data_IF_254056395861
#
_entry.id   IF_254056395861
#
_cell.length_a   1.000
_cell.length_b   1.000
_cell.length_c   1.000
_cell.angle_alpha   90.00
_cell.angle_beta   90.00
_cell.angle_gamma   90.00
#
_symmetry.space_group_name_H-M   'P 1'
#
loop_
_entity.id
_entity.type
_entity.pdbx_description
1 polymer ?
#
# COMPACT_ATOMS: atom_id res chain seq x y z
N UNK A 1 54.46 -76.39 27.89
CA UNK A 1 55.64 -76.59 28.45
C UNK A 1 55.26 -74.76 29.38
N UNK A 2 54.78 -75.52 30.69
CA UNK A 2 55.02 -74.41 31.81
C UNK A 2 54.85 -72.84 31.94
N UNK A 3 53.92 -72.80 33.10
CA UNK A 3 53.86 -71.82 33.77
C UNK A 3 53.63 -70.26 33.94
N UNK A 4 53.59 -69.09 34.59
CA UNK A 4 52.91 -69.13 35.75
C UNK A 4 52.15 -67.88 36.20
N UNK A 5 50.93 -68.32 36.90
CA UNK A 5 50.09 -67.02 37.99
C UNK A 5 51.40 -66.14 38.34
N UNK A 6 51.03 -64.76 38.56
CA UNK A 6 50.73 -63.80 39.43
C UNK A 6 49.55 -62.71 39.87
N UNK A 7 49.20 -63.03 40.79
CA UNK A 7 48.34 -61.75 40.61
C UNK A 7 48.35 -60.52 41.78
N UNK A 8 48.00 -59.53 41.36
CA UNK A 8 47.91 -58.78 42.85
C UNK A 8 48.06 -57.24 42.63
N UNK A 9 46.69 -56.76 43.01
CA UNK A 9 46.72 -55.03 43.17
C UNK A 9 45.26 -54.06 42.93
N UNK A 10 44.17 -54.80 43.50
CA UNK A 10 43.17 -53.79 43.53
C UNK A 10 43.14 -52.41 44.20
N UNK A 11 43.26 -51.14 43.05
CA UNK A 11 42.96 -49.71 43.78
C UNK A 11 42.02 -49.55 43.04
N UNK A 12 40.41 -49.33 43.74
CA UNK A 12 39.91 -48.31 43.43
C UNK A 12 40.27 -46.76 43.48
N UNK A 13 40.68 -46.09 42.32
CA UNK A 13 40.37 -44.51 42.48
C UNK A 13 39.13 -44.25 41.98
N UNK A 14 38.56 -43.95 42.74
CA UNK A 14 36.98 -43.77 42.51
C UNK A 14 37.09 -41.47 42.30
N UNK A 15 37.28 -41.55 40.90
CA UNK A 15 37.54 -40.50 39.71
C UNK A 15 36.36 -39.72 40.00
N UNK A 16 35.71 -38.84 41.10
CA UNK A 16 34.58 -37.50 41.01
C UNK A 16 35.14 -36.86 40.16
N UNK A 17 34.10 -36.84 38.59
CA UNK A 17 34.12 -36.54 37.55
C UNK A 17 32.59 -35.08 37.75
N UNK A 18 33.08 -33.99 38.24
CA UNK A 18 32.34 -32.77 38.68
C UNK A 18 32.14 -33.14 36.70
N UNK A 19 30.51 -32.65 36.57
CA UNK A 19 30.37 -32.82 35.23
C UNK A 19 29.61 -31.21 35.48
N UNK A 20 30.35 -29.91 35.05
CA UNK A 20 29.87 -28.59 34.48
C UNK A 20 29.05 -28.71 33.54
N UNK A 21 27.84 -28.76 33.65
CA UNK A 21 27.21 -28.48 33.09
C UNK A 21 26.83 -26.73 32.41
N UNK A 22 27.24 -26.18 31.09
CA UNK A 22 26.99 -25.15 30.85
C UNK A 22 25.80 -24.56 30.79
N UNK A 23 24.91 -24.05 31.53
CA UNK A 23 23.73 -23.49 31.44
C UNK A 23 23.89 -22.36 30.28
N UNK A 24 23.25 -22.69 29.04
CA UNK A 24 23.15 -22.02 27.85
C UNK A 24 21.73 -21.48 28.38
N UNK A 25 22.14 -20.06 28.92
CA UNK A 25 20.88 -18.74 28.46
C UNK A 25 20.81 -18.66 27.35
N UNK A 26 19.49 -19.03 26.93
CA UNK A 26 18.79 -18.83 25.76
C UNK A 26 18.30 -17.55 26.41
N UNK A 27 19.19 -16.52 25.07
CA UNK A 27 18.78 -14.95 24.93
C UNK A 27 17.54 -14.88 23.97
N UNK A 28 16.37 -15.17 24.63
CA UNK A 28 15.27 -15.06 23.73
C UNK A 28 15.07 -13.96 22.85
N UNK A 29 15.05 -13.81 21.67
CA UNK A 29 14.94 -13.00 20.89
C UNK A 29 13.60 -12.99 21.40
N UNK A 30 12.50 -12.14 21.62
CA UNK A 30 11.90 -10.71 21.43
C UNK A 30 11.28 -10.59 20.20
N UNK A 31 10.90 -11.51 19.35
CA UNK A 31 10.70 -10.70 18.16
C UNK A 31 9.35 -10.11 18.70
N UNK A 32 9.35 -8.71 18.40
CA UNK A 32 7.73 -7.75 18.80
C UNK A 32 6.75 -8.16 17.44
N UNK A 33 6.14 -9.59 17.70
CA UNK A 33 5.14 -9.68 16.82
C UNK A 33 4.36 -8.50 16.29
N UNK A 34 4.39 -8.71 15.68
CA UNK A 34 3.46 -6.80 14.92
C UNK A 34 1.88 -7.24 15.42
N UNK A 35 1.54 -6.80 16.78
CA UNK A 35 0.40 -6.83 16.96
C UNK A 35 -1.22 -6.46 15.90
N UNK A 36 -1.29 -8.05 15.53
CA UNK A 36 -2.19 -7.26 14.35
C UNK A 36 -4.07 -7.18 15.68
N UNK A 37 -4.05 -6.32 14.32
CA UNK A 37 -5.52 -4.98 14.77
C UNK A 37 -6.17 -5.97 15.39
N UNK A 38 -7.18 -5.90 16.30
CA UNK A 38 -7.87 -6.89 16.80
C UNK A 38 -9.52 -6.43 16.30
N UNK A 39 -9.80 -5.06 15.20
CA UNK A 39 -10.48 -5.38 14.57
C UNK A 39 -11.08 -5.95 13.21
N UNK A 40 -10.04 -6.73 12.96
CA UNK A 40 -10.13 -8.14 12.15
C UNK A 40 -10.97 -8.00 10.68
N UNK A 41 -10.54 -7.08 10.13
CA UNK A 41 -11.77 -7.08 9.01
C UNK A 41 -13.38 -6.23 8.75
N UNK A 42 -13.51 -5.97 9.60
CA UNK A 42 -14.87 -5.66 10.61
C UNK A 42 -15.49 -4.16 9.86
N UNK A 43 -16.64 -4.53 8.98
CA UNK A 43 -16.72 -3.37 8.33
C UNK A 43 -17.11 -2.00 9.12
N UNK A 44 -16.36 -0.90 8.51
CA UNK A 44 -16.63 0.28 8.98
C UNK A 44 -15.33 0.57 10.45
N UNK A 45 -14.64 -0.43 10.82
CA UNK A 45 -13.79 -0.15 11.94
C UNK A 45 -12.33 -0.20 11.29
N UNK A 46 -12.54 1.41 11.19
CA UNK A 46 -10.99 1.51 11.02
C UNK A 46 -11.08 3.23 11.09
N UNK A 47 -9.52 3.67 11.42
CA UNK A 47 -8.87 4.80 11.62
C UNK A 47 -9.20 5.81 10.59
N UNK A 48 -8.62 5.90 9.41
CA UNK A 48 -8.45 6.88 8.06
C UNK A 48 -9.19 6.28 6.77
N UNK A 49 -8.68 7.36 6.12
CA UNK A 49 -8.54 6.73 4.65
C UNK A 49 -7.48 7.12 3.94
N UNK A 50 -7.12 6.17 2.96
CA UNK A 50 -5.71 6.74 1.71
C UNK A 50 -6.43 6.94 0.40
N UNK A 51 -6.45 8.25 0.01
CA UNK A 51 -6.97 8.45 -1.54
C UNK A 51 -5.82 8.22 -2.28
N UNK A 52 -5.59 6.90 -3.20
CA UNK A 52 -4.68 6.87 -3.89
C UNK A 52 -4.77 7.42 -5.52
N UNK A 53 -4.30 8.12 -6.12
CA UNK A 53 -4.37 8.77 -7.34
C UNK A 53 -2.88 8.33 -7.80
N UNK A 54 -3.46 7.50 -8.96
CA UNK A 54 -1.97 7.11 -9.91
C UNK A 54 -2.25 7.73 -11.43
N UNK A 55 -0.79 8.04 -11.75
CA UNK A 55 -0.35 8.97 -12.79
C UNK A 55 -0.30 7.69 -13.82
N UNK A 56 -1.74 8.08 -15.10
CA UNK A 56 -2.72 7.21 -15.89
C UNK A 56 -1.33 7.07 -16.94
N UNK A 57 -0.28 7.77 -17.27
CA UNK A 57 0.60 7.53 -18.22
C UNK A 57 1.63 6.43 -17.71
N UNK A 58 2.13 6.69 -16.95
CA UNK A 58 3.15 5.96 -16.24
C UNK A 58 2.15 4.00 -16.05
N UNK A 59 0.89 4.23 -15.39
CA UNK A 59 0.13 2.50 -15.70
C UNK A 59 -0.19 2.55 -17.25
N UNK A 60 -0.13 3.18 -17.85
CA UNK A 60 -0.02 2.77 -19.52
C UNK A 60 0.92 2.64 -20.07
N UNK A 61 2.50 2.94 -20.22
CA UNK A 61 3.45 2.61 -20.52
C UNK A 61 3.61 1.21 -19.70
N UNK A 62 3.45 1.14 -18.73
CA UNK A 62 3.50 -0.43 -18.39
C UNK A 62 2.90 -1.50 -18.49
N UNK A 63 1.32 -1.11 -18.95
CA UNK A 63 0.71 -2.22 -19.29
C UNK A 63 1.26 -2.73 -20.69
N UNK A 64 1.81 -1.18 -21.80
CA UNK A 64 2.23 -1.48 -23.04
C UNK A 64 3.19 -2.53 -23.15
N UNK A 65 4.38 -2.42 -22.06
CA UNK A 65 5.34 -2.80 -21.76
C UNK A 65 5.36 -4.49 -21.24
N UNK A 66 4.32 -5.03 -20.40
CA UNK A 66 3.48 -6.32 -20.10
C UNK A 66 3.05 -6.84 -21.32
N UNK A 67 2.58 -6.45 -22.23
CA UNK A 67 1.57 -6.39 -23.25
C UNK A 67 0.19 -6.62 -22.91
N UNK A 68 -0.18 -5.59 -22.12
CA UNK A 68 -1.84 -5.77 -21.62
C UNK A 68 -2.08 -4.01 -22.37
N UNK A 69 -2.14 -3.51 -23.05
CA UNK A 69 -2.47 -2.47 -24.07
C UNK A 69 -3.83 -2.99 -24.35
N UNK A 70 -4.47 -3.79 -24.67
CA UNK A 70 -5.78 -4.53 -24.77
C UNK A 70 -6.93 -4.04 -23.94
N UNK A 71 -6.05 -4.98 -22.37
CA UNK A 71 -7.13 -4.86 -21.00
C UNK A 71 -7.10 -3.23 -20.60
N UNK A 72 -6.27 -2.43 -20.81
CA UNK A 72 -5.94 -1.44 -20.55
C UNK A 72 -6.71 0.22 -21.37
N UNK A 73 -6.96 -0.66 -22.18
CA UNK A 73 -7.84 0.69 -23.42
C UNK A 73 -8.96 0.98 -22.79
N UNK A 74 -9.63 1.58 -22.11
CA UNK A 74 -10.68 1.94 -21.11
C UNK A 74 -9.88 3.09 -20.46
N UNK A 75 -8.72 2.51 -20.09
CA UNK A 75 -8.04 3.88 -19.13
C UNK A 75 -6.64 4.56 -20.31
N UNK A 76 -6.35 3.70 -21.33
CA UNK A 76 -4.91 3.94 -22.02
C UNK A 76 -5.06 4.51 -23.69
N UNK A 77 -6.34 4.92 -24.17
CA UNK A 77 -6.89 4.80 -24.94
C UNK A 77 -6.95 6.41 -25.38
N UNK A 78 -8.13 6.79 -25.92
CA UNK A 78 -7.61 8.40 -26.46
C UNK A 78 -8.04 9.36 -25.99
N UNK A 79 -8.42 9.28 -24.22
CA UNK A 79 -8.86 10.28 -22.98
C UNK A 79 -7.54 10.13 -22.71
N UNK A 80 -7.35 11.78 -22.08
CA UNK A 80 -6.28 12.69 -21.92
C UNK A 80 -6.26 12.29 -20.09
N UNK A 81 -5.74 11.52 -20.05
CA UNK A 81 -5.91 11.10 -18.13
C UNK A 81 -4.93 11.27 -17.86
N UNK A 82 -4.69 12.35 -16.76
CA UNK A 82 -3.19 12.85 -15.71
C UNK A 82 -3.00 11.98 -14.21
N UNK A 83 -3.91 12.49 -13.75
CA UNK A 83 -4.41 11.70 -12.32
C UNK A 83 -5.65 11.20 -12.39
N UNK A 84 -5.65 9.79 -12.32
CA UNK A 84 -6.94 8.86 -11.91
C UNK A 84 -7.15 8.38 -10.60
N UNK A 85 -8.18 8.29 -10.02
CA UNK A 85 -8.11 7.68 -8.67
C UNK A 85 -8.05 6.12 -9.11
N UNK A 86 -7.28 5.72 -8.03
CA UNK A 86 -7.08 3.99 -7.91
C UNK A 86 -8.42 3.61 -7.22
N UNK A 87 -8.35 4.38 -5.57
CA UNK A 87 -9.01 4.12 -4.77
C UNK A 87 -9.41 4.54 -3.48
N UNK A 88 -10.13 4.61 -2.52
CA UNK A 88 -9.84 5.61 -1.10
C UNK A 88 -10.17 4.46 -0.14
N UNK A 89 -9.27 3.93 0.36
CA UNK A 89 -8.99 2.80 1.30
C UNK A 89 -8.69 3.09 2.72
N UNK A 90 -9.88 2.55 2.85
CA UNK A 90 -10.44 1.97 4.73
C UNK A 90 -8.40 1.55 4.85
N UNK A 91 -8.17 2.13 6.16
CA UNK A 91 -6.77 1.80 7.02
C UNK A 91 -7.18 1.81 8.60
N UNK A 92 -6.37 0.87 8.99
CA UNK A 92 -6.36 0.66 10.52
C UNK A 92 -4.51 2.19 10.61
N UNK A 93 -4.43 2.51 12.18
CA UNK A 93 -2.92 3.20 12.22
C UNK A 93 -1.64 2.26 12.16
N UNK A 94 -1.86 1.37 11.86
CA UNK A 94 -1.35 -0.16 11.74
C UNK A 94 -1.69 -1.00 10.69
N UNK A 95 -1.50 -1.01 9.33
CA UNK A 95 -2.07 -1.87 8.57
C UNK A 95 -3.52 -1.74 7.66
N UNK A 96 -4.24 -2.42 7.63
CA UNK A 96 -5.93 -2.16 6.61
C UNK A 96 -6.64 -3.59 6.46
N UNK A 97 -7.76 -2.71 6.44
CA UNK A 97 -8.79 -3.85 6.59
C UNK A 97 -8.76 -4.45 4.69
N UNK A 98 -8.96 -5.80 4.59
CA UNK A 98 -9.65 -6.04 3.20
C UNK A 98 -10.70 -6.84 3.41
N UNK A 99 -11.25 -7.20 2.31
CA UNK A 99 -12.32 -7.89 2.00
C UNK A 99 -13.31 -8.30 3.04
N UNK A 100 -13.94 -7.09 3.93
CA UNK A 100 -14.72 -6.91 4.98
C UNK A 100 -16.20 -7.77 5.05
N UNK A 101 -16.19 -8.03 3.56
CA UNK A 101 -17.75 -8.75 3.31
C UNK A 101 -17.60 -9.77 2.29
N UNK A 102 -17.91 -10.97 2.76
CA UNK A 102 -17.62 -12.38 1.60
C UNK A 102 -19.10 -12.57 1.84
N UNK A 103 -19.72 -13.22 0.79
CA UNK A 103 -19.74 -12.87 -0.49
C UNK A 103 -20.28 -10.99 -0.61
N UNK A 104 -19.37 -10.64 -1.65
CA UNK A 104 -19.20 -8.95 -1.29
C UNK A 104 -20.42 -8.17 -1.78
N UNK A 105 -21.52 -7.90 -1.22
CA UNK A 105 -22.65 -7.04 -1.82
C UNK A 105 -22.58 -6.87 -3.52
N UNK A 106 -23.33 -7.23 -4.30
CA UNK A 106 -23.19 -6.27 -5.73
C UNK A 106 -23.26 -5.41 -5.45
N UNK A 107 -22.35 -4.18 -6.76
CA UNK A 107 -22.26 -3.08 -7.16
C UNK A 107 -23.30 -3.00 -8.67
N UNK A 108 -24.14 -2.03 -8.23
CA UNK A 108 -25.08 -1.56 -9.36
C UNK A 108 -24.45 -1.14 -10.40
N UNK A 109 -24.46 -1.52 -12.00
CA UNK A 109 -24.10 -1.03 -13.15
C UNK A 109 -23.89 0.63 -13.07
N UNK A 110 -25.08 1.50 -12.38
CA UNK A 110 -25.14 2.10 -12.72
C UNK A 110 -24.25 3.48 -11.77
N UNK A 111 -23.82 2.32 -10.95
CA UNK A 111 -22.84 3.13 -9.64
C UNK A 111 -21.43 3.03 -10.48
N UNK A 112 -21.26 1.81 -10.45
CA UNK A 112 -20.12 1.40 -11.38
C UNK A 112 -19.89 2.83 -12.92
N UNK A 113 -20.71 2.90 -13.79
CA UNK A 113 -20.87 4.02 -14.96
C UNK A 113 -20.44 5.09 -15.03
N UNK A 114 -21.47 5.22 -13.11
CA UNK A 114 -21.16 6.97 -13.00
C UNK A 114 -19.56 7.24 -12.40
N UNK A 115 -18.80 6.38 -11.98
CA UNK A 115 -17.40 6.64 -11.35
C UNK A 115 -16.69 6.48 -13.11
N UNK A 116 -16.70 6.32 -14.28
CA UNK A 116 -15.87 5.89 -15.34
C UNK A 116 -14.96 7.22 -16.05
N UNK A 117 -15.62 8.56 -14.71
CA UNK A 117 -14.84 10.10 -15.23
C UNK A 117 -13.58 10.17 -14.14
N UNK A 118 -13.62 9.33 -13.38
CA UNK A 118 -12.91 9.47 -12.30
C UNK A 118 -11.68 8.25 -11.99
N UNK A 119 -12.26 6.75 -12.38
CA UNK A 119 -11.84 5.57 -12.12
C UNK A 119 -12.36 5.03 -13.64
N UNK A 120 -11.39 4.92 -14.70
CA UNK A 120 -11.69 4.93 -16.18
C UNK A 120 -11.66 3.20 -16.58
N UNK A 121 -11.26 2.16 -15.33
CA UNK A 121 -11.24 0.97 -15.66
C UNK A 121 -12.47 0.33 -15.12
N UNK A 122 -13.28 -0.53 -15.42
CA UNK A 122 -14.86 -1.20 -15.01
C UNK A 122 -14.44 -1.84 -13.81
N UNK A 123 -12.89 -3.01 -14.48
CA UNK A 123 -12.84 -3.86 -12.95
C UNK A 123 -12.11 -3.58 -12.21
N UNK A 124 -11.67 -2.31 -12.37
CA UNK A 124 -10.60 -1.85 -11.34
C UNK A 124 -12.03 -1.13 -10.26
N UNK A 125 -12.69 -1.14 -10.86
CA UNK A 125 -13.84 -0.15 -9.40
C UNK A 125 -14.79 -1.27 -8.84
N UNK A 126 -14.84 -2.80 -9.61
CA UNK A 126 -15.43 -3.78 -8.88
C UNK A 126 -14.37 -4.10 -8.21
N UNK A 127 -12.87 -4.09 -8.34
CA UNK A 127 -12.28 -4.86 -7.29
C UNK A 127 -11.89 -3.71 -5.83
N UNK A 128 -11.87 -2.50 -5.78
CA UNK A 128 -12.23 -1.35 -5.31
C UNK A 128 -13.11 -1.99 -4.40
N UNK A 129 -14.52 -2.20 -4.74
CA UNK A 129 -15.86 -2.03 -4.37
C UNK A 129 -15.46 -3.54 -2.88
N UNK A 130 -15.14 -4.41 -3.87
CA UNK A 130 -14.75 -6.16 -2.85
C UNK A 130 -13.59 -5.91 -2.01
N UNK A 131 -12.42 -5.35 -2.02
CA UNK A 131 -11.39 -4.93 -1.32
C UNK A 131 -11.39 -4.10 -0.28
N UNK A 132 -11.62 -2.77 -0.48
CA UNK A 132 -11.85 -1.85 0.33
C UNK A 132 -13.08 -1.49 0.72
N UNK A 133 -14.08 -0.96 -0.37
CA UNK A 133 -15.21 -0.51 -0.18
C UNK A 133 -16.26 -1.43 1.01
N UNK A 134 -16.24 -2.61 1.31
CA UNK A 134 -16.85 -3.46 1.87
C UNK A 134 -16.22 -3.28 3.16
N UNK A 135 -15.29 -2.61 3.48
CA UNK A 135 -14.78 -2.19 4.76
C UNK A 135 -14.89 -0.80 5.34
N UNK A 136 -15.23 -0.12 4.24
CA UNK A 136 -15.98 1.48 4.56
C UNK A 136 -17.35 1.19 5.74
N UNK A 137 -17.96 0.20 6.09
CA UNK A 137 -19.26 0.38 6.85
C UNK A 137 -20.48 0.54 5.82
N UNK A 138 -19.80 1.54 4.48
CA UNK A 138 -20.86 1.94 3.62
C UNK A 138 -21.71 1.28 2.53
N UNK A 139 -22.97 1.29 2.09
CA UNK A 139 -23.27 0.65 0.82
C UNK A 139 -22.23 0.94 -0.49
N UNK A 140 -23.03 0.60 -1.72
CA UNK A 140 -22.19 0.69 -2.29
C UNK A 140 -22.29 2.28 -3.31
N UNK A 141 -23.21 2.59 -3.30
CA UNK A 141 -23.80 4.23 -3.57
C UNK A 141 -22.62 5.01 -2.53
N UNK A 142 -22.87 4.78 -1.26
CA UNK A 142 -22.16 5.98 -0.65
C UNK A 142 -20.94 6.13 -0.39
N UNK A 143 -20.20 4.54 -0.59
CA UNK A 143 -18.72 4.33 -0.70
C UNK A 143 -18.66 5.16 -2.13
N UNK A 144 -18.81 4.96 -3.31
CA UNK A 144 -17.67 5.52 -4.15
C UNK A 144 -18.64 7.09 -4.22
N UNK A 145 -19.39 7.62 -4.04
CA UNK A 145 -19.87 9.42 -3.58
C UNK A 145 -19.27 9.43 -2.54
N UNK A 146 -18.41 8.86 -1.83
CA UNK A 146 -16.79 9.35 -0.70
C UNK A 146 -15.90 9.48 -1.46
N UNK A 147 -15.48 8.83 -2.30
CA UNK A 147 -14.72 8.75 -3.39
C UNK A 147 -14.83 9.84 -4.41
N UNK A 148 -16.09 10.29 -4.20
CA UNK A 148 -16.17 11.22 -5.28
C UNK A 148 -15.67 12.66 -4.64
N UNK A 149 -15.99 12.59 -3.32
CA UNK A 149 -16.14 13.90 -2.65
C UNK A 149 -14.67 13.92 -1.64
N UNK A 150 -13.65 12.64 -1.83
CA UNK A 150 -12.82 12.65 -1.17
C UNK A 150 -11.31 13.08 -2.40
N UNK A 151 -11.48 12.63 -3.71
CA UNK A 151 -11.04 13.50 -4.89
C UNK A 151 -11.64 15.21 -5.09
N UNK A 152 -12.50 15.59 -5.34
CA UNK A 152 -12.87 16.51 -5.36
C UNK A 152 -12.39 17.65 -3.56
N UNK A 153 -12.15 17.23 -2.88
CA UNK A 153 -11.20 17.78 -2.21
C UNK A 153 -9.63 18.11 -2.22
N UNK A 154 -9.14 17.13 -2.98
CA UNK A 154 -7.52 17.17 -3.81
C UNK A 154 -6.93 18.15 -4.95
N UNK A 155 -6.78 19.46 -5.19
CA UNK A 155 -6.58 20.18 -6.38
C UNK A 155 -5.50 19.02 -6.46
N UNK A 156 -5.01 18.96 -7.97
CA UNK A 156 -4.20 18.21 -8.34
C UNK A 156 -3.20 19.55 -9.16
N UNK A 157 -2.05 19.69 -8.47
CA UNK A 157 -1.36 20.75 -9.06
C UNK A 157 -1.61 21.26 -11.09
N UNK A 158 -1.72 22.27 -11.38
CA UNK A 158 -2.05 22.53 -12.71
C UNK A 158 -1.13 22.38 -13.51
N UNK A 159 0.05 22.30 -13.76
CA UNK A 159 1.04 22.03 -14.89
C UNK A 159 1.40 20.87 -15.00
N UNK A 160 0.67 19.79 -13.77
CA UNK A 160 0.50 18.20 -13.95
C UNK A 160 -0.66 17.46 -14.67
N UNK A 161 -2.14 18.99 -14.92
CA UNK A 161 -2.86 17.93 -15.56
C UNK A 161 -3.15 17.75 -17.09
N UNK A 162 -1.93 18.41 -17.88
CA UNK A 162 -1.78 18.65 -19.46
C UNK A 162 0.43 18.63 -19.65
N UNK A 163 0.37 17.83 -18.53
CA UNK A 163 1.47 17.42 -19.27
C UNK A 163 2.20 16.86 -20.25
N UNK A 164 2.81 17.95 -21.05
CA UNK A 164 2.66 17.26 -22.59
C UNK A 164 4.31 16.78 -23.25
N UNK A 165 4.92 17.10 -21.91
CA UNK A 165 6.55 16.39 -22.18
C UNK A 165 7.19 15.43 -21.00
N UNK A 166 8.24 14.67 -21.01
CA UNK A 166 8.44 13.82 -20.26
C UNK A 166 8.96 14.96 -18.61
N UNK A 167 8.66 14.61 -17.47
CA UNK A 167 9.29 15.29 -16.64
C UNK A 167 10.23 14.22 -15.59
N UNK A 168 11.32 14.80 -15.37
CA UNK A 168 12.05 13.95 -14.35
C UNK A 168 11.82 14.80 -13.01
N UNK A 169 11.14 14.47 -11.92
CA UNK A 169 10.68 15.41 -10.73
C UNK A 169 11.39 14.45 -8.97
N UNK A 170 11.78 14.71 -8.50
CA UNK A 170 11.98 13.97 -6.88
C UNK A 170 10.49 13.83 -6.59
N UNK A 171 10.77 12.69 -5.71
CA UNK A 171 9.37 12.49 -4.98
C UNK A 171 9.13 14.24 -3.95
N UNK A 172 10.11 14.38 -3.47
CA UNK A 172 9.78 15.59 -2.64
C UNK A 172 9.13 16.84 -3.55
N UNK A 173 9.62 16.96 -4.00
CA UNK A 173 9.34 17.97 -5.32
C UNK A 173 7.80 17.63 -5.57
N UNK A 174 7.67 16.50 -6.08
CA UNK A 174 5.89 16.12 -5.94
C UNK A 174 4.84 16.56 -5.08
N UNK A 175 5.60 16.09 -3.48
CA UNK A 175 4.79 16.42 -2.50
C UNK A 175 4.41 17.44 -2.31
N UNK A 176 5.96 18.30 -2.59
CA UNK A 176 5.66 19.97 -2.06
C UNK A 176 5.04 20.69 -3.23
N UNK A 177 4.79 19.87 -4.37
CA UNK A 177 3.87 20.86 -5.33
C UNK A 177 2.17 20.66 -4.74
N UNK A 178 2.11 19.28 -4.77
CA UNK A 178 0.59 18.73 -4.15
C UNK A 178 0.13 19.84 -2.62
N UNK A 179 1.20 20.20 -2.00
CA UNK A 179 0.89 20.53 -0.69
C UNK A 179 0.83 22.46 -0.85
N UNK A 180 1.45 22.76 -1.81
CA UNK A 180 1.21 24.20 -2.14
C UNK A 180 -0.11 24.24 -2.76
N UNK A 181 -0.29 23.03 -3.63
CA UNK A 181 -1.62 23.39 -4.17
C UNK A 181 -3.16 22.90 -3.34
N UNK A 182 -2.50 22.51 -2.13
CA UNK A 182 -3.90 22.13 -0.90
C UNK A 182 -3.56 22.17 0.32
N UNK A 183 -4.19 23.93 0.78
CA UNK A 183 -3.94 23.97 1.94
C UNK A 183 -4.35 23.33 3.11
N UNK A 184 -3.33 23.38 4.25
CA UNK A 184 -3.65 22.35 5.65
C UNK A 184 -3.20 20.72 5.03
N UNK A 185 -2.63 20.40 3.79
CA UNK A 185 -1.83 19.01 3.48
C UNK A 185 -0.36 19.29 3.94
N UNK A 186 0.01 18.51 5.26
CA UNK A 186 1.08 18.38 5.43
C UNK A 186 2.00 17.61 4.96
N UNK A 187 3.39 17.39 4.92
CA UNK A 187 4.08 16.45 4.38
C UNK A 187 3.99 15.06 4.90
N UNK A 188 3.57 15.21 6.65
CA UNK A 188 3.06 13.52 6.70
C UNK A 188 1.99 13.41 6.07
N UNK A 189 1.14 14.03 5.81
CA UNK A 189 -0.23 13.08 5.19
C UNK A 189 -0.17 12.86 3.50
N UNK A 190 1.04 13.06 3.03
CA UNK A 190 1.09 12.59 1.54
C UNK A 190 2.15 12.27 1.04
N UNK A 191 1.74 10.84 -0.02
CA UNK A 191 3.46 10.22 -0.03
C UNK A 191 3.34 9.74 -1.59
N UNK A 192 4.53 9.31 -2.15
CA UNK A 192 4.36 9.39 -3.61
C UNK A 192 5.34 8.33 -3.89
N UNK A 193 4.40 7.51 -4.37
CA UNK A 193 4.73 5.96 -4.75
C UNK A 193 5.16 5.74 -5.75
N UNK A 194 6.39 5.06 -6.37
CA UNK A 194 7.20 4.69 -7.95
C UNK A 194 7.33 2.57 -7.83
N UNK A 195 7.09 3.00 -9.56
CA UNK A 195 7.96 1.58 -9.59
C UNK A 195 9.33 1.78 -10.04
N UNK A 196 10.44 0.62 -10.27
CA UNK A 196 11.45 1.11 -10.71
C UNK A 196 12.60 2.10 -11.30
N UNK A 197 11.16 3.03 -12.68
CA UNK A 197 11.75 4.38 -13.10
C UNK A 197 10.81 5.30 -12.69
N UNK A 198 9.20 4.75 -12.81
CA UNK A 198 8.50 6.04 -12.83
C UNK A 198 7.47 5.94 -11.86
N UNK A 199 7.58 7.21 -11.13
CA UNK A 199 5.85 7.83 -10.54
C UNK A 199 4.87 7.10 -11.26
N UNK A 200 4.25 6.03 -9.70
CA UNK A 200 3.04 5.37 -10.11
C UNK A 200 1.66 5.94 -8.97
N UNK A 201 2.26 6.38 -7.90
CA UNK A 201 1.05 6.95 -7.30
C UNK A 201 1.40 8.21 -6.02
N UNK A 202 0.32 9.05 -5.90
CA UNK A 202 0.06 10.16 -5.09
C UNK A 202 -0.52 9.49 -4.09
N UNK A 203 -0.11 8.92 -2.91
CA UNK A 203 -1.49 9.03 -1.66
C UNK A 203 -1.66 10.08 -0.66
N UNK A 204 -2.59 10.62 -0.34
CA UNK A 204 -3.44 11.20 0.67
C UNK A 204 -3.89 10.89 1.82
N UNK A 205 -3.94 11.17 2.88
CA UNK A 205 -4.45 10.51 4.37
C UNK A 205 -5.93 11.33 4.49
N UNK A 206 -6.14 11.12 4.66
CA UNK A 206 -8.13 11.81 5.08
C UNK A 206 -8.51 10.94 6.08
N UNK A 207 -8.67 11.81 6.79
CA UNK A 207 -10.09 11.24 8.40
C UNK A 207 -11.20 10.72 7.54
N UNK A 208 -12.48 10.23 8.33
CA UNK A 208 -13.79 9.65 8.17
C UNK A 208 -14.32 10.93 7.06
N UNK A 209 -14.06 12.10 7.65
CA UNK A 209 -14.78 13.58 7.08
C UNK A 209 -13.87 13.87 6.39
N UNK A 210 -12.94 13.42 5.56
CA UNK A 210 -12.55 13.67 4.51
C UNK A 210 -11.84 15.30 4.73
N UNK A 211 -11.08 15.31 6.39
CA UNK A 211 -9.62 16.24 6.54
C UNK A 211 -8.54 15.46 6.51
N UNK A 212 -7.98 16.36 5.79
CA UNK A 212 -6.22 15.83 5.66
C UNK A 212 -5.84 15.66 7.15
N UNK A 213 -5.06 14.03 7.26
CA UNK A 213 -4.81 14.05 8.47
C UNK A 213 -3.33 13.39 8.25
N UNK A 214 -2.15 13.34 9.24
CA UNK A 214 -0.97 12.82 9.42
C UNK A 214 -1.10 11.31 9.56
N UNK A 215 -0.24 10.75 8.74
CA UNK A 215 -0.43 9.21 8.73
C UNK A 215 1.01 8.14 8.53
N UNK A 216 1.80 7.35 9.26
CA UNK A 216 2.62 7.00 9.11
C UNK A 216 3.21 5.73 8.20
N UNK A 217 1.66 5.22 7.93
CA UNK A 217 1.96 3.98 6.88
C UNK A 217 2.52 4.48 5.39
N UNK A 218 1.67 5.46 5.54
CA UNK A 218 2.24 6.01 4.32
C UNK A 218 4.03 6.45 3.50
N UNK A 219 4.62 6.50 4.76
CA UNK A 219 5.88 6.15 5.09
C UNK A 219 6.84 5.13 4.68
N UNK A 220 5.83 4.24 5.10
CA UNK A 220 6.93 2.92 4.49
C UNK A 220 6.69 2.49 3.30
N UNK A 221 5.43 3.23 2.32
CA UNK A 221 5.80 2.53 0.98
C UNK A 221 5.90 3.54 0.02
N UNK A 222 6.34 4.91 0.97
CA UNK A 222 7.23 5.84 -0.34
C UNK A 222 8.36 5.86 -0.96
N UNK A 223 8.45 6.33 -2.45
CA UNK A 223 9.17 6.00 -3.32
C UNK A 223 10.44 6.37 -2.31
N UNK A 224 11.97 5.63 -2.79
CA UNK A 224 12.96 6.15 -2.44
C UNK A 224 14.09 6.29 -3.12
N UNK A 225 13.50 7.10 -4.61
CA UNK A 225 14.16 7.34 -5.71
C UNK A 225 14.82 8.48 -5.33
N UNK A 226 15.66 9.16 -5.98
CA UNK A 226 15.91 10.38 -6.05
C UNK A 226 15.44 11.44 -7.22
N UNK A 227 14.85 10.71 -8.38
CA UNK A 227 14.26 11.24 -9.62
C UNK A 227 12.88 9.80 -9.85
N UNK A 228 12.13 10.30 -10.34
CA UNK A 228 10.92 9.49 -10.77
C UNK A 228 10.35 10.14 -12.15
N UNK A 229 10.58 9.41 -13.40
CA UNK A 229 10.16 9.94 -14.89
C UNK A 229 8.43 10.19 -14.53
N UNK A 230 7.68 11.10 -14.99
CA UNK A 230 6.33 11.26 -15.37
C UNK A 230 6.58 11.36 -16.34
N UNK A 231 5.57 10.21 -17.20
CA UNK A 231 5.78 10.50 -19.02
C UNK A 231 4.48 11.64 -18.98
N UNK A 232 4.27 12.19 -20.34
CA UNK A 232 3.17 12.89 -20.77
C UNK A 232 1.83 12.17 -20.58
N UNK A 233 1.12 13.14 -20.65
CA UNK A 233 -0.45 12.97 -20.93
C UNK A 233 -0.90 12.43 -22.12
N UNK A 234 -1.28 11.12 -22.69
CA UNK A 234 -1.56 10.98 -24.06
C UNK A 234 -2.68 11.40 -24.36
N UNK A 235 -2.84 12.23 -25.66
CA UNK A 235 -3.51 13.05 -26.39
C UNK A 235 -3.81 14.42 -26.25
N UNK A 236 -2.93 14.90 -25.78
CA UNK A 236 -2.60 16.17 -25.32
C UNK A 236 -1.92 16.83 -26.49
#
# INVERSE_FOLDING_TARGET
>A
MFHSLSMLGFRLLVSLIFLLTPAFLAAGSSGSASAQDRRQNAPGEFDFYVLALSWSPSFCEAAEERGNADRSKAQCGERPFSFVVHGLWPQYDRGYPEYCKRPSPRLERNVMVSMLDLMPAPGLIYNEWDKHGTCSGLGTRAYFETIRKARAAVKIPDELLQLSKPKLISPDELEADFIKANPGLSATAISVTCDSRRLSEVRICMSKDLQFRPCEENERRACRREQVLMPPVRGG
#
